data_IF_271640074840
#
_entry.id   IF_271640074840
#
_cell.length_a   1.000
_cell.length_b   1.000
_cell.length_c   1.000
_cell.angle_alpha   90.00
_cell.angle_beta   90.00
_cell.angle_gamma   90.00
#
_symmetry.space_group_name_H-M   'P 1'
#
loop_
_entity.id
_entity.type
_entity.pdbx_description
1 polymer ?
#
# COMPACT_ATOMS: atom_id res chain seq x y z
N UNK A 1 -16.97 1.30 -8.50
CA UNK A 1 -16.05 0.93 -8.26
C UNK A 1 -15.02 1.33 -9.32
N UNK A 2 -14.16 2.30 -8.42
CA UNK A 2 -13.01 3.20 -9.43
C UNK A 2 -12.07 1.94 -9.53
N UNK A 3 -12.23 1.92 -11.21
CA UNK A 3 -10.82 0.65 -11.04
C UNK A 3 -9.52 1.22 -11.62
N UNK A 4 -9.18 1.62 -10.51
CA UNK A 4 -7.42 2.26 -10.70
C UNK A 4 -6.34 1.82 -11.91
N UNK A 5 -5.97 2.13 -12.73
CA UNK A 5 -4.73 1.75 -13.87
C UNK A 5 -3.84 1.36 -13.09
N UNK A 6 -2.80 0.60 -13.43
CA UNK A 6 -1.57 -0.17 -13.18
C UNK A 6 -0.56 0.95 -12.85
N UNK A 7 -0.55 2.11 -14.15
CA UNK A 7 0.28 3.65 -13.77
C UNK A 7 -0.46 4.84 -12.86
N UNK A 8 -1.40 4.38 -12.33
CA UNK A 8 -2.31 5.19 -10.88
C UNK A 8 -2.05 4.70 -10.46
N UNK A 9 -1.60 3.19 -9.84
CA UNK A 9 -1.52 2.66 -8.62
C UNK A 9 0.25 3.07 -8.24
N UNK A 10 1.02 3.12 -9.54
CA UNK A 10 2.48 3.27 -9.52
C UNK A 10 2.50 4.67 -8.92
N UNK A 11 1.72 5.97 -9.33
CA UNK A 11 1.96 6.97 -9.13
C UNK A 11 1.17 7.35 -7.72
N UNK A 12 0.58 6.72 -7.10
CA UNK A 12 0.11 6.57 -6.02
C UNK A 12 0.73 6.07 -5.01
N UNK A 13 1.49 4.90 -5.06
CA UNK A 13 3.17 4.39 -4.82
C UNK A 13 3.76 5.52 -4.26
N UNK A 14 4.36 6.39 -5.36
CA UNK A 14 5.53 7.52 -5.50
C UNK A 14 5.01 8.67 -4.52
N UNK A 15 3.63 8.73 -4.29
CA UNK A 15 3.52 10.19 -3.39
C UNK A 15 3.19 9.38 -2.10
N UNK A 16 3.04 8.47 -2.08
CA UNK A 16 2.88 7.94 -0.40
C UNK A 16 4.50 7.17 0.02
N UNK A 17 5.65 7.12 -0.81
CA UNK A 17 7.01 6.87 -0.25
C UNK A 17 7.34 8.58 -0.03
N UNK A 18 7.02 9.16 -0.96
CA UNK A 18 7.53 10.48 -0.77
C UNK A 18 6.86 10.95 0.90
N UNK A 19 5.30 11.19 0.61
CA UNK A 19 4.81 11.54 2.05
C UNK A 19 5.04 11.07 3.13
N UNK A 20 5.56 9.60 3.23
CA UNK A 20 6.17 9.11 4.42
C UNK A 20 8.00 8.72 4.57
N UNK A 21 8.06 9.22 3.92
CA UNK A 21 9.53 9.57 3.62
C UNK A 21 10.25 8.20 4.12
N UNK A 22 9.44 6.94 3.15
CA UNK A 22 9.97 5.74 3.08
C UNK A 22 10.15 5.50 1.63
N UNK A 23 11.18 4.46 1.41
CA UNK A 23 11.64 4.00 0.27
C UNK A 23 10.51 2.91 -0.61
N UNK A 24 10.22 3.15 -2.20
CA UNK A 24 9.02 2.74 -2.98
C UNK A 24 9.36 1.32 -2.72
N UNK A 25 10.65 0.41 -2.48
CA UNK A 25 10.92 -0.41 -2.33
C UNK A 25 9.96 -1.14 -0.96
N UNK A 26 10.27 -0.30 0.25
CA UNK A 26 9.48 -0.64 1.13
C UNK A 26 8.48 -0.80 1.65
N UNK A 27 7.41 0.30 0.83
CA UNK A 27 6.14 0.34 0.68
C UNK A 27 5.89 -1.02 -0.39
N UNK A 28 6.51 -1.32 -1.33
CA UNK A 28 6.11 -2.61 -1.77
C UNK A 28 6.19 -3.62 -1.06
N UNK A 29 7.12 -3.78 -0.60
CA UNK A 29 7.46 -4.84 0.89
C UNK A 29 6.08 -4.63 1.87
N UNK A 30 6.19 -3.56 2.80
CA UNK A 30 5.06 -3.33 3.18
C UNK A 30 3.85 -3.90 2.91
N UNK A 31 3.33 -3.67 1.73
CA UNK A 31 2.11 -3.86 1.08
C UNK A 31 2.10 -5.97 0.82
N UNK A 32 3.23 -5.56 0.17
CA UNK A 32 3.10 -7.28 0.22
C UNK A 32 2.91 -8.58 1.28
N UNK A 33 3.40 -7.78 2.09
CA UNK A 33 3.56 -8.73 3.95
C UNK A 33 2.23 -8.08 4.40
N UNK A 34 1.69 -7.35 3.72
CA UNK A 34 0.19 -6.84 4.37
C UNK A 34 -0.75 -7.93 3.98
N UNK A 35 -0.72 -8.65 5.50
CA UNK A 35 -1.33 -9.77 5.74
C UNK A 35 -2.93 -10.04 4.93
N UNK A 36 -3.58 -11.25 5.05
CA UNK A 36 -5.08 -11.59 3.95
C UNK A 36 -5.68 -10.41 4.50
N UNK A 37 -6.42 -9.58 3.61
CA UNK A 37 -7.53 -8.42 3.52
C UNK A 37 -8.76 -9.16 4.39
N UNK A 38 -8.93 -8.75 5.30
CA UNK A 38 -9.69 -9.71 6.48
C UNK A 38 -9.22 -10.41 7.88
N UNK A 39 -7.83 -10.53 7.98
CA UNK A 39 -7.27 -11.21 8.73
C UNK A 39 -6.30 -10.30 9.48
N UNK A 40 -6.58 -9.13 10.03
CA UNK A 40 -5.91 -8.00 10.47
C UNK A 40 -5.92 -8.16 12.01
N UNK A 41 -5.19 -8.76 12.77
CA UNK A 41 -4.99 -9.26 14.07
C UNK A 41 -5.27 -7.57 15.37
N UNK A 42 -5.06 -6.75 14.36
CA UNK A 42 -5.19 -5.08 15.01
C UNK A 42 -6.80 -4.72 15.21
N UNK A 43 -7.80 -5.34 14.07
CA UNK A 43 -9.12 -4.96 14.53
C UNK A 43 -9.59 -5.75 15.27
N UNK A 44 -9.53 -5.31 16.57
CA UNK A 44 -11.15 -5.45 17.88
C UNK A 44 -12.06 -4.25 17.13
N UNK A 45 -13.40 -4.88 16.96
CA UNK A 45 -14.32 -4.63 16.39
C UNK A 45 -14.89 -3.67 17.64
#
# INVERSE_FOLDING_TARGET
SMKLTMEQYKAFLDELAKAKKIELSEIKTKMANCGPPGLSSGTTV
#
